data_IF_541183879412
#
_entry.id   IF_541183879412
#
_cell.length_a   1.000
_cell.length_b   1.000
_cell.length_c   1.000
_cell.angle_alpha   90.00
_cell.angle_beta   90.00
_cell.angle_gamma   90.00
#
_symmetry.space_group_name_H-M   'P 1'
#
loop_
_entity.id
_entity.type
_entity.pdbx_description
1 polymer ?
#
# COMPACT_ATOMS: atom_id res chain seq x y z
N UNK A 1 -9.97 12.70 -6.75
CA UNK A 1 -8.97 11.55 -6.37
C UNK A 1 -7.45 12.46 -5.44
N UNK A 2 -7.24 13.47 -5.58
CA UNK A 2 -6.48 14.33 -4.42
C UNK A 2 -6.90 14.15 -3.46
N UNK A 3 -7.46 14.18 -3.06
CA UNK A 3 -8.53 14.13 -1.26
C UNK A 3 -8.13 12.67 -0.86
N UNK A 4 -8.48 11.40 -2.17
CA UNK A 4 -8.28 10.04 -1.93
C UNK A 4 -6.71 9.53 -1.46
N UNK A 5 -6.02 10.67 -2.33
CA UNK A 5 -4.36 10.41 -1.95
C UNK A 5 -4.00 10.43 -0.94
N UNK A 6 -4.28 12.16 -0.81
CA UNK A 6 -3.50 12.92 0.58
C UNK A 6 -4.52 12.02 1.98
N UNK A 7 -5.74 11.61 2.18
CA UNK A 7 -6.22 10.75 3.25
C UNK A 7 -5.50 9.39 3.23
N UNK A 8 -5.12 9.10 2.65
CA UNK A 8 -4.50 7.52 2.40
C UNK A 8 -2.87 7.86 2.45
N UNK A 9 -2.10 8.79 1.76
CA UNK A 9 -0.77 8.63 2.59
C UNK A 9 -0.71 9.29 4.14
N UNK A 10 -1.93 10.43 4.74
CA UNK A 10 -1.70 10.69 6.28
C UNK A 10 -1.96 9.60 7.30
N UNK A 11 -3.11 8.69 6.66
CA UNK A 11 -3.21 7.19 8.05
C UNK A 11 -2.10 6.32 7.40
N UNK A 12 -1.39 6.05 5.85
CA UNK A 12 -0.64 5.36 5.91
C UNK A 12 0.85 6.27 6.32
N UNK A 13 0.80 6.84 7.16
CA UNK A 13 1.94 7.48 7.84
C UNK A 13 3.14 7.79 7.32
N UNK A 14 2.66 8.47 5.72
CA UNK A 14 3.61 9.00 5.41
C UNK A 14 4.12 10.46 5.56
N UNK A 15 5.41 10.76 5.47
CA UNK A 15 5.91 12.14 5.88
C UNK A 15 5.08 13.40 5.77
N UNK A 16 4.99 14.41 6.93
CA UNK A 16 3.67 15.51 6.84
C UNK A 16 4.56 16.53 5.85
N UNK A 17 3.94 17.43 5.79
CA UNK A 17 4.02 18.88 4.87
C UNK A 17 4.29 18.37 3.04
N UNK A 18 3.32 17.06 2.95
CA UNK A 18 3.37 16.87 1.56
C UNK A 18 1.76 17.20 1.18
N UNK A 19 1.86 17.09 -0.32
CA UNK A 19 0.92 17.31 -1.33
C UNK A 19 0.52 16.48 -2.05
N UNK A 20 -0.29 15.55 -2.78
CA UNK A 20 -0.44 14.31 -3.06
C UNK A 20 -1.45 14.98 -4.14
N UNK A 21 -1.08 14.62 -5.41
CA UNK A 21 -2.30 14.78 -6.57
C UNK A 21 -2.30 13.88 -7.47
N UNK A 22 -3.11 13.18 -8.67
CA UNK A 22 -3.27 12.65 -9.39
C UNK A 22 -2.76 13.04 -10.76
N UNK A 23 -1.83 13.19 -11.48
CA UNK A 23 -1.35 13.83 -12.71
C UNK A 23 -2.14 12.80 -13.70
N UNK A 24 -3.08 13.35 -14.61
CA UNK A 24 -3.89 12.88 -15.11
C UNK A 24 -3.03 12.68 -16.27
N UNK A 25 -2.33 12.61 -17.15
CA UNK A 25 -1.48 12.66 -17.77
C UNK A 25 -0.53 11.73 -17.73
N UNK A 26 0.24 11.45 -16.86
CA UNK A 26 0.91 10.56 -16.16
C UNK A 26 0.21 9.17 -15.82
N UNK A 27 -1.10 9.66 -15.64
CA UNK A 27 -1.64 8.84 -14.85
C UNK A 27 -1.21 7.65 -13.68
N UNK A 28 -0.55 8.55 -12.79
CA UNK A 28 0.27 8.30 -11.51
C UNK A 28 -0.18 9.36 -10.46
N UNK A 29 0.46 8.92 -9.24
CA UNK A 29 0.79 10.13 -7.92
C UNK A 29 1.85 11.23 -8.22
N UNK A 30 1.64 12.40 -8.12
CA UNK A 30 2.99 13.69 -7.74
C UNK A 30 2.49 13.67 -6.36
N UNK A 31 3.82 14.22 -6.23
CA UNK A 31 4.32 14.63 -4.29
C UNK A 31 4.87 15.69 -4.99
N UNK A 32 4.24 17.21 -4.01
CA UNK A 32 4.53 18.36 -4.08
C UNK A 32 4.69 19.20 -5.79
N UNK A 33 4.03 18.02 -6.73
CA UNK A 33 4.07 18.96 -8.09
C UNK A 33 5.10 18.11 -8.85
N UNK A 34 5.63 17.20 -8.51
CA UNK A 34 7.18 16.29 -9.21
C UNK A 34 6.46 15.21 -9.37
N UNK A 35 6.91 14.31 -10.27
CA UNK A 35 6.37 13.02 -10.30
C UNK A 35 7.56 12.36 -9.30
N UNK A 36 7.29 11.25 -8.78
CA UNK A 36 7.58 10.14 -7.88
C UNK A 36 9.16 9.83 -7.92
N UNK A 37 9.26 9.55 -9.37
CA UNK A 37 10.64 9.18 -10.17
C UNK A 37 11.61 10.31 -9.87
N UNK A 38 11.08 11.30 -9.42
CA UNK A 38 12.51 12.75 -9.44
C UNK A 38 12.70 13.07 -8.22
N UNK A 39 11.59 12.59 -7.20
CA UNK A 39 11.87 13.05 -6.33
C UNK A 39 12.51 11.81 -4.66
N UNK A 40 12.20 10.70 -5.38
CA UNK A 40 12.02 9.67 -4.34
C UNK A 40 12.75 8.23 -5.01
N UNK A 41 13.61 7.36 -3.97
CA UNK A 41 14.42 5.91 -4.29
C UNK A 41 13.18 5.18 -4.37
N UNK A 42 13.87 3.70 -4.93
CA UNK A 42 13.01 2.61 -5.25
C UNK A 42 11.80 2.54 -4.09
N UNK A 43 12.44 2.51 -2.76
CA UNK A 43 11.49 2.45 -1.70
C UNK A 43 10.47 2.76 -1.62
N UNK A 44 10.66 4.25 -1.67
CA UNK A 44 9.44 5.42 -1.31
C UNK A 44 8.55 5.12 -2.79
N UNK A 45 9.16 5.01 -3.69
CA UNK A 45 8.30 4.74 -4.89
C UNK A 45 7.44 2.92 -5.21
N UNK A 46 7.74 2.50 -4.74
CA UNK A 46 7.22 1.19 -4.23
C UNK A 46 5.73 1.57 -3.48
N UNK A 47 6.17 2.10 -1.61
CA UNK A 47 5.06 2.35 -1.58
C UNK A 47 4.06 3.20 -1.79
N UNK A 48 4.09 4.64 -2.78
CA UNK A 48 3.93 5.18 -3.41
C UNK A 48 2.81 4.98 -4.69
N UNK A 49 3.39 3.21 -5.90
CA UNK A 49 2.76 2.91 -6.14
C UNK A 49 1.47 1.98 -5.86
N UNK A 50 1.49 1.36 -4.25
CA UNK A 50 0.79 0.53 -3.53
C UNK A 50 0.07 1.71 -3.05
N UNK A 51 0.09 2.91 -2.70
CA UNK A 51 -1.38 4.17 -2.22
C UNK A 51 -1.91 4.61 -3.91
N UNK A 52 -1.06 4.75 -4.89
CA UNK A 52 -2.00 4.72 -6.05
C UNK A 52 -2.63 4.13 -6.44
N UNK A 53 -2.54 2.66 -6.64
CA UNK A 53 -3.48 1.74 -6.55
C UNK A 53 -4.54 1.47 -5.59
N UNK A 54 -4.81 1.61 -4.55
CA UNK A 54 -5.68 1.66 -3.92
C UNK A 54 -6.32 3.14 -3.99
N UNK A 55 -5.84 4.62 -4.42
CA UNK A 55 -6.36 5.20 -4.04
C UNK A 55 -7.58 4.81 -5.50
N UNK A 56 -6.79 4.39 -6.55
CA UNK A 56 -7.73 3.95 -7.82
C UNK A 56 -8.49 3.18 -7.76
N UNK A 57 -8.43 1.85 -6.75
CA UNK A 57 -9.58 0.77 -6.04
C UNK A 57 -10.48 1.38 -5.71
N UNK A 58 -10.10 2.51 -4.77
CA UNK A 58 -11.16 3.18 -4.12
C UNK A 58 -12.06 3.78 -4.79
N UNK A 59 -11.75 4.90 -5.82
CA UNK A 59 -12.27 5.39 -6.74
C UNK A 59 -12.88 5.16 -7.82
N UNK A 60 -12.69 3.75 -8.20
CA UNK A 60 -13.18 2.90 -8.79
C UNK A 60 -14.45 2.26 -8.21
N UNK A 61 -14.70 1.98 -7.00
CA UNK A 61 -15.58 1.19 -5.99
C UNK A 61 -17.16 2.13 -5.64
N UNK A 62 -16.34 3.37 -6.05
CA UNK A 62 -17.09 4.49 -5.50
C UNK A 62 -18.17 5.18 -6.42
N UNK A 63 -17.26 5.33 -7.87
CA UNK A 63 -18.15 5.70 -8.71
C UNK A 63 -17.90 4.80 -10.22
N UNK A 64 -17.91 3.40 -10.07
CA UNK A 64 -18.13 2.34 -11.59
C UNK A 64 -19.44 2.09 -11.69
N UNK A 65 -19.76 1.70 -12.30
CA UNK A 65 -21.01 1.16 -12.87
C UNK A 65 -20.92 -0.28 -12.19
N UNK A 66 -19.94 -1.39 -12.54
CA UNK A 66 -19.61 -2.48 -12.47
C UNK A 66 -18.06 -2.15 -11.61
N UNK A 67 -18.18 -2.75 -10.16
CA UNK A 67 -17.24 -2.61 -8.82
C UNK A 67 -16.51 -4.19 -8.69
N UNK A 68 -15.04 -3.94 -8.85
CA UNK A 68 -14.14 -5.00 -8.75
C UNK A 68 -13.67 -4.68 -7.61
N UNK A 69 -14.70 -5.34 -6.34
CA UNK A 69 -14.64 -5.51 -5.33
C UNK A 69 -13.42 -5.84 -4.54
N UNK A 70 -12.83 -6.38 -5.19
CA UNK A 70 -11.27 -6.88 -4.50
C UNK A 70 -9.64 -5.90 -5.41
N UNK A 71 -8.58 -6.53 -4.49
CA UNK A 71 -7.48 -5.75 -5.22
C UNK A 71 -6.29 -6.74 -4.34
N UNK A 72 -4.80 -7.10 -5.66
CA UNK A 72 -4.06 -7.76 -5.24
C UNK A 72 -2.28 -6.80 -5.36
N UNK A 73 -2.57 -6.73 -4.42
CA UNK A 73 -1.05 -5.92 -4.37
C UNK A 73 0.62 -6.72 -3.57
N UNK A 74 1.24 -7.05 -4.15
CA UNK A 74 2.77 -7.89 -4.60
C UNK A 74 3.60 -6.89 -4.60
N UNK A 75 4.62 -7.00 -3.15
CA UNK A 75 5.77 -6.70 -2.76
C UNK A 75 5.64 -5.32 -2.61
N UNK A 76 4.49 -4.47 -1.53
CA UNK A 76 4.03 -3.06 -1.41
C UNK A 76 5.05 -2.26 -0.54
N UNK A 77 6.08 -3.22 0.33
CA UNK A 77 7.56 -1.91 0.48
C UNK A 77 8.63 -2.87 0.10
N UNK A 78 8.42 -3.20 -0.77
CA UNK A 78 9.99 -3.00 -2.36
C UNK A 78 10.76 -2.27 -1.70
N UNK A 79 11.80 -2.58 -1.15
CA UNK A 79 13.22 -1.94 -1.04
C UNK A 79 12.89 -0.35 0.14
N UNK A 80 11.87 -0.25 0.87
CA UNK A 80 11.43 0.67 1.52
C UNK A 80 12.48 0.55 2.41
N UNK A 81 13.38 1.57 2.63
CA UNK A 81 14.23 1.70 3.82
C UNK A 81 13.87 3.18 4.71
N UNK A 82 13.05 3.38 5.99
CA UNK A 82 12.75 4.45 6.68
C UNK A 82 13.89 4.64 7.42
N UNK A 83 13.62 5.86 8.19
CA UNK A 83 14.45 6.18 9.44
C UNK A 83 13.60 5.59 10.44
N UNK A 84 14.56 5.29 11.35
CA UNK A 84 14.13 4.67 12.22
C UNK A 84 13.44 4.94 12.98
N UNK A 85 11.94 4.73 13.37
CA UNK A 85 11.09 5.79 14.71
C UNK A 85 11.26 4.85 15.44
N UNK A 86 10.91 5.67 16.84
CA UNK A 86 11.08 5.19 18.18
C UNK A 86 10.13 4.45 18.02
N UNK A 87 8.80 4.99 17.43
CA UNK A 87 7.53 3.86 17.51
C UNK A 87 7.04 3.44 16.36
N UNK A 88 7.82 1.82 16.12
CA UNK A 88 7.14 1.44 15.21
C UNK A 88 5.43 1.54 14.56
N UNK A 89 4.49 1.60 15.27
CA UNK A 89 3.62 2.10 15.07
C UNK A 89 2.93 3.49 14.19
N UNK A 90 3.96 4.51 14.09
CA UNK A 90 4.28 5.92 13.34
C UNK A 90 4.79 5.16 12.37
N UNK A 91 5.92 4.37 11.62
CA UNK A 91 6.06 3.93 10.58
C UNK A 91 5.29 3.95 9.14
N UNK A 92 5.57 4.00 8.17
CA UNK A 92 5.14 4.09 6.77
C UNK A 92 4.45 2.45 6.93
N UNK A 93 5.14 1.50 7.23
CA UNK A 93 5.34 -0.08 6.79
C UNK A 93 4.21 -0.26 7.97
N UNK A 94 3.76 0.37 8.96
CA UNK A 94 2.49 0.02 9.95
C UNK A 94 1.25 0.62 9.36
N UNK A 95 1.70 1.77 9.16
CA UNK A 95 0.55 2.72 8.52
C UNK A 95 -0.39 2.41 7.10
N UNK A 96 0.38 1.49 6.34
CA UNK A 96 0.07 0.89 4.54
C UNK A 96 -0.76 -0.38 5.13
N UNK A 97 0.24 -1.04 5.60
CA UNK A 97 -0.86 -2.35 6.61
C UNK A 97 -2.22 -2.48 7.46
N UNK A 98 -2.22 -1.25 8.40
CA UNK A 98 -3.34 -0.93 8.30
C UNK A 98 -3.93 -0.31 7.86
N UNK A 99 -4.58 0.63 6.46
CA UNK A 99 -4.65 0.79 5.08
C UNK A 99 -5.22 -0.96 4.88
N UNK A 100 -4.36 -1.53 4.53
CA UNK A 100 -4.90 -3.08 3.43
C UNK A 100 -5.93 -3.58 4.97
N UNK A 101 -5.53 -3.67 5.66
CA UNK A 101 -6.87 -4.33 6.93
C UNK A 101 -7.99 -3.41 6.99
N UNK A 102 -7.95 -2.14 7.02
CA UNK A 102 -9.45 -1.79 7.04
C UNK A 102 -10.27 -1.91 5.52
N UNK A 103 -9.39 -1.75 4.49
CA UNK A 103 -10.14 -1.53 3.42
C UNK A 103 -10.62 -3.29 3.23
N UNK A 104 -9.58 -4.42 3.88
CA UNK A 104 -10.38 -5.80 3.39
C UNK A 104 -11.27 -6.35 4.43
N UNK A 105 -11.47 -5.69 5.23
CA UNK A 105 -12.65 -5.35 6.32
C UNK A 105 -14.30 -5.18 5.06
N UNK A 106 -14.27 -4.42 3.73
CA UNK A 106 -15.07 -4.43 3.18
C UNK A 106 -15.16 -4.68 2.07
N UNK A 107 -14.08 -4.88 1.41
CA UNK A 107 -13.40 -5.57 0.15
C UNK A 107 -12.26 -6.43 -0.14
N UNK A 108 -12.58 -7.82 -0.78
CA UNK A 108 -11.33 -8.70 -0.52
C UNK A 108 -10.22 -7.73 -1.20
N UNK A 109 -8.96 -8.17 -0.17
CA UNK A 109 -7.33 -7.22 -0.34
C UNK A 109 -6.89 -8.52 -0.13
N UNK A 110 -6.04 -9.17 -0.92
CA UNK A 110 -4.72 -9.86 -1.13
C UNK A 110 -3.61 -9.32 -1.08
N UNK A 111 -2.40 -9.42 -0.51
CA UNK A 111 -1.12 -8.28 -0.09
C UNK A 111 -0.43 -9.72 0.25
N UNK A 112 0.84 -10.18 -0.90
CA UNK A 112 1.86 -10.66 -1.15
C UNK A 112 2.90 -10.44 -0.85
N UNK A 113 3.51 -10.56 0.38
CA UNK A 113 4.93 -9.87 0.61
C UNK A 113 5.66 -10.83 1.30
N UNK A 114 7.41 -10.87 1.20
CA UNK A 114 8.23 -11.47 2.44
C UNK A 114 8.24 -11.81 4.09
N UNK A 115 7.83 -12.11 5.03
CA UNK A 115 7.84 -12.04 6.24
C UNK A 115 8.29 -11.47 6.69
N UNK A 116 9.74 -11.02 6.31
CA UNK A 116 10.95 -10.35 7.23
C UNK A 116 10.26 -8.65 6.79
N UNK A 117 9.31 -8.70 5.55
CA UNK A 117 8.96 -7.26 5.75
C UNK A 117 7.50 -6.78 5.72
N UNK A 118 6.68 -8.01 7.17
CA UNK A 118 5.68 -7.36 7.78
C UNK A 118 5.79 -6.53 9.31
N UNK A 119 5.11 -5.40 9.45
CA UNK A 119 5.37 -5.10 10.94
C UNK A 119 5.37 -6.41 11.89
N UNK A 120 5.78 -6.23 12.80
CA UNK A 120 5.49 -6.45 14.01
C UNK A 120 4.85 -6.77 15.04
N UNK A 121 4.53 -5.30 15.15
CA UNK A 121 3.19 -4.77 16.01
C UNK A 121 2.26 -5.02 15.28
N UNK A 122 1.54 -5.52 14.39
CA UNK A 122 0.23 -5.86 14.15
C UNK A 122 0.00 -7.50 14.49
N UNK A 123 -0.52 -7.54 15.33
CA UNK A 123 -1.46 -9.10 14.97
C UNK A 123 -2.37 -8.88 14.38
N UNK A 124 -1.75 -9.91 13.27
CA UNK A 124 -2.77 -10.37 11.79
C UNK A 124 -3.96 -11.02 12.53
N UNK A 125 -3.88 -11.99 13.18
CA UNK A 125 -4.74 -13.20 13.63
C UNK A 125 -5.71 -12.10 14.57
N UNK A 126 -5.70 -10.81 15.74
CA UNK A 126 -6.27 -10.47 16.06
C UNK A 126 -7.43 -9.61 15.20
N UNK A 127 -6.63 -9.63 14.21
CA UNK A 127 -7.53 -9.18 12.83
C UNK A 127 -8.21 -9.49 11.97
N UNK A 128 -8.58 -10.55 12.13
CA UNK A 128 -9.24 -11.33 11.15
C UNK A 128 -8.69 -12.06 10.16
N UNK A 129 -7.47 -11.20 9.74
CA UNK A 129 -6.96 -12.06 8.64
C UNK A 129 -6.26 -12.96 8.19
N UNK A 130 -6.92 -14.19 7.15
CA UNK A 130 -6.16 -15.05 6.71
C UNK A 130 -4.59 -15.00 5.98
N UNK A 131 -3.95 -15.45 6.78
CA UNK A 131 -2.40 -15.74 6.56
C UNK A 131 -2.10 -17.07 5.89
N UNK A 132 -1.63 -16.88 4.93
CA UNK A 132 -1.08 -18.23 3.73
C UNK A 132 0.51 -17.94 3.77
N UNK A 133 1.42 -18.94 4.41
CA UNK A 133 2.64 -18.87 4.47
C UNK A 133 3.43 -19.99 3.32
N UNK A 134 4.51 -19.28 2.37
CA UNK A 134 4.81 -20.52 1.79
C UNK A 134 6.33 -20.68 2.32
N UNK A 135 6.85 -21.96 2.44
CA UNK A 135 8.39 -21.88 3.31
C UNK A 135 9.54 -22.67 2.46
N UNK A 136 8.62 -23.11 0.81
CA UNK A 136 9.71 -23.73 -0.05
C UNK A 136 9.93 -23.11 -0.92
N UNK A 137 10.98 -23.46 -2.01
CA UNK A 137 10.96 -22.77 -3.22
C UNK A 137 9.36 -23.15 -4.57
N UNK A 138 8.68 -23.93 -3.63
CA UNK A 138 7.02 -24.60 -4.27
C UNK A 138 6.36 -23.32 -4.28
N UNK A 139 6.49 -22.38 -5.55
CA UNK A 139 5.85 -20.89 -5.46
C UNK A 139 4.13 -21.64 -5.65
N UNK A 140 3.49 -20.17 -5.41
CA UNK A 140 2.16 -19.84 -5.81
C UNK A 140 1.19 -21.21 -7.13
N UNK A 141 2.61 -21.18 -7.80
CA UNK A 141 1.99 -21.47 -9.37
C UNK A 141 2.87 -22.90 -9.33
N UNK A 142 2.56 -24.14 -9.31
CA UNK A 142 2.83 -25.53 -9.96
C UNK A 142 3.27 -24.85 -11.39
N UNK A 143 4.83 -25.01 -11.91
CA UNK A 143 5.46 -25.17 -12.96
C UNK A 143 4.53 -26.00 -13.93
N UNK A 144 3.39 -25.64 -14.99
CA UNK A 144 2.80 -26.28 -15.91
C UNK A 144 3.57 -27.03 -17.08
#
# INVERSE_FOLDING_TARGET
>A
MGDILNCLLEKGNYPKHHVATFGQTSFDIMINGKKKAVSHGKGFRSYLNSVTVMALSKYINENALYKPEFLIIDTPLEGLSEKYSDNPNESMKHGIFKLFIERGKKYQTIVVENPDHLPSDIDFKSEDINMISYENEEGFLKEV
#
